data_IF_584902755793
#
_entry.id   IF_584902755793
#
_cell.length_a   1.000
_cell.length_b   1.000
_cell.length_c   1.000
_cell.angle_alpha   90.00
_cell.angle_beta   90.00
_cell.angle_gamma   90.00
#
_symmetry.space_group_name_H-M   'P 1'
#
loop_
_entity.id
_entity.type
_entity.pdbx_description
1 polymer ?
#
# COMPACT_ATOMS: atom_id res chain seq x y z
N UNK A 1 17.17 9.09 -6.55
CA UNK A 1 17.04 7.93 -5.00
C UNK A 1 15.61 7.24 -5.34
N UNK A 2 15.89 5.62 -5.06
CA UNK A 2 14.98 4.71 -5.47
C UNK A 2 13.90 4.56 -3.81
N UNK A 3 13.13 5.62 -4.19
CA UNK A 3 11.98 5.97 -3.04
C UNK A 3 11.08 4.83 -2.84
N UNK A 4 11.79 3.42 -2.99
CA UNK A 4 10.67 2.37 -2.59
C UNK A 4 10.10 1.56 -0.75
N UNK A 5 11.49 2.26 -0.32
CA UNK A 5 11.55 2.14 0.71
C UNK A 5 11.43 3.36 1.86
N UNK A 6 10.72 3.01 3.25
CA UNK A 6 11.12 3.85 4.42
C UNK A 6 11.53 3.00 5.81
N UNK A 7 11.92 3.44 6.65
CA UNK A 7 11.91 3.30 7.58
C UNK A 7 10.60 3.43 8.89
N UNK A 8 10.92 2.25 9.59
CA UNK A 8 9.03 2.61 10.57
C UNK A 8 10.23 2.86 11.51
N UNK A 9 10.50 2.16 12.40
CA UNK A 9 11.00 2.16 13.93
C UNK A 9 12.71 1.50 13.02
N UNK A 10 13.43 1.52 14.60
CA UNK A 10 15.07 0.81 14.10
C UNK A 10 15.05 -0.70 13.80
N UNK A 11 14.05 -1.55 13.88
CA UNK A 11 14.22 -2.55 13.32
C UNK A 11 12.79 -3.07 12.32
N UNK A 12 11.92 -2.11 11.94
CA UNK A 12 10.88 -2.26 11.13
C UNK A 12 11.25 -1.28 9.89
N UNK A 13 11.24 -1.65 8.64
CA UNK A 13 11.45 -1.00 7.56
C UNK A 13 10.36 -1.22 6.56
N UNK A 14 9.29 -0.77 5.70
CA UNK A 14 8.85 -1.14 4.27
C UNK A 14 9.39 -0.99 3.18
N UNK A 15 8.78 -1.92 2.44
CA UNK A 15 9.05 -1.56 0.99
C UNK A 15 8.71 -2.01 0.20
N UNK A 16 8.49 -1.38 -1.20
CA UNK A 16 7.30 -1.76 -2.45
C UNK A 16 7.56 -3.00 -3.26
N UNK A 17 7.46 -3.96 -2.77
CA UNK A 17 8.16 -5.58 -3.02
C UNK A 17 7.70 -5.04 -5.18
N UNK A 18 5.95 -4.65 -4.98
CA UNK A 18 5.17 -5.06 -6.66
C UNK A 18 4.82 -3.78 -6.71
N UNK A 19 4.29 -3.17 -7.80
CA UNK A 19 2.90 -2.20 -7.87
C UNK A 19 3.25 -2.34 -9.34
N UNK A 20 1.37 -2.48 -10.26
CA UNK A 20 1.09 -2.98 -11.36
C UNK A 20 -0.49 -2.05 -11.54
N UNK A 21 -0.62 -1.79 -12.18
CA UNK A 21 -2.09 -1.18 -12.77
C UNK A 21 -3.35 -2.68 -12.67
N UNK A 22 -4.05 -2.31 -12.22
CA UNK A 22 -5.00 -3.61 -12.58
C UNK A 22 -5.73 -3.90 -13.27
N UNK A 23 -5.65 -3.11 -14.46
CA UNK A 23 -5.66 -3.35 -15.56
C UNK A 23 -5.67 -2.58 -16.68
N UNK A 24 -5.01 -2.65 -17.77
CA UNK A 24 -4.00 -1.98 -19.30
C UNK A 24 -5.21 -0.27 -18.96
N UNK A 25 -4.94 0.76 -19.54
CA UNK A 25 -5.37 1.96 -19.42
C UNK A 25 -6.61 2.10 -18.11
N UNK A 26 -6.79 1.35 -16.86
CA UNK A 26 -7.30 1.92 -15.72
C UNK A 26 -6.21 2.54 -14.81
N UNK A 27 -6.63 3.61 -14.40
CA UNK A 27 -5.82 4.45 -13.23
C UNK A 27 -6.30 3.95 -12.09
N UNK A 28 -6.09 2.65 -11.99
CA UNK A 28 -5.89 1.79 -10.33
C UNK A 28 -5.24 0.88 -10.01
N UNK A 29 -4.26 0.77 -9.05
CA UNK A 29 -3.24 0.28 -9.15
C UNK A 29 -2.88 -0.71 -7.33
N UNK A 30 -2.44 -1.74 -7.70
CA UNK A 30 -2.49 -2.42 -6.54
C UNK A 30 -0.98 -2.61 -6.19
N UNK A 31 -0.75 -2.30 -5.18
CA UNK A 31 0.40 -1.86 -4.59
C UNK A 31 0.67 -3.03 -3.23
N UNK A 32 2.04 -4.04 -3.62
CA UNK A 32 2.23 -4.82 -2.38
C UNK A 32 3.30 -4.46 -1.96
N UNK A 33 3.38 -4.37 -0.54
CA UNK A 33 4.33 -3.68 0.41
C UNK A 33 5.00 -4.58 1.50
N UNK A 34 6.04 -4.87 1.50
CA UNK A 34 6.72 -5.67 2.56
C UNK A 34 6.96 -4.65 3.78
N UNK A 35 6.47 -5.75 5.16
CA UNK A 35 7.26 -5.30 6.47
C UNK A 35 8.44 -6.19 6.51
N UNK A 36 9.49 -5.62 6.93
CA UNK A 36 10.64 -6.30 7.10
C UNK A 36 11.14 -5.99 8.71
N UNK A 37 11.85 -7.02 9.03
CA UNK A 37 12.34 -6.62 10.58
C UNK A 37 13.61 -7.12 10.21
N UNK A 38 14.42 -6.40 11.04
CA UNK A 38 16.35 -6.58 11.33
C UNK A 38 16.36 -7.29 12.40
N UNK A 39 14.95 -7.32 13.78
CA UNK A 39 15.41 -8.44 15.01
C UNK A 39 14.41 -9.65 14.19
N UNK A 40 15.13 -10.92 15.35
CA UNK A 40 15.84 -10.80 15.68
C UNK A 40 17.42 -11.48 14.71
N UNK A 41 16.33 -11.29 13.51
CA UNK A 41 17.33 -11.67 11.82
C UNK A 41 16.96 -10.64 11.07
N UNK A 42 18.40 -10.24 9.79
CA UNK A 42 18.80 -9.31 9.36
C UNK A 42 17.61 -9.46 8.39
N UNK A 43 16.93 -8.61 7.76
CA UNK A 43 16.17 -8.43 6.40
C UNK A 43 15.10 -10.01 6.86
N UNK A 44 14.43 -9.98 7.54
CA UNK A 44 13.27 -10.59 8.13
C UNK A 44 12.22 -10.18 7.45
N UNK A 45 11.48 -10.85 6.27
CA UNK A 45 9.74 -10.63 5.99
C UNK A 45 9.13 -11.29 6.98
N UNK A 46 8.50 -9.93 7.92
CA UNK A 46 7.01 -10.00 8.94
C UNK A 46 5.92 -10.06 8.09
N UNK A 47 5.19 -9.52 6.97
CA UNK A 47 4.06 -9.36 6.74
C UNK A 47 4.22 -8.40 5.07
N UNK A 48 3.54 -9.34 4.16
CA UNK A 48 2.59 -8.41 2.96
C UNK A 48 1.87 -7.79 2.95
N UNK A 49 1.58 -6.44 3.19
CA UNK A 49 0.43 -5.27 2.60
C UNK A 49 -0.25 -5.40 1.50
N UNK A 50 -1.02 -5.41 1.19
CA UNK A 50 -1.59 -4.88 -0.19
C UNK A 50 -2.63 -3.65 -0.15
N UNK A 51 -2.36 -2.92 -1.00
CA UNK A 51 -2.52 -1.36 -0.96
C UNK A 51 -3.32 -1.09 -2.43
N UNK A 52 -4.92 -1.06 -2.44
CA UNK A 52 -5.45 -0.80 -3.88
C UNK A 52 -5.42 0.81 -3.66
N UNK A 53 -5.31 1.43 -4.70
CA UNK A 53 -5.68 2.71 -5.14
C UNK A 53 -6.61 3.23 -6.11
N UNK A 54 -7.03 3.88 -6.21
CA UNK A 54 -7.48 4.61 -7.48
C UNK A 54 -7.43 5.94 -7.97
N UNK A 55 -6.97 6.53 -9.46
CA UNK A 55 -6.36 7.49 -9.64
C UNK A 55 -7.13 8.87 -9.23
N UNK A 56 -8.66 8.90 -9.03
CA UNK A 56 -9.10 9.98 -8.03
C UNK A 56 -9.28 10.27 -6.96
N UNK A 57 -9.23 9.20 -6.30
CA UNK A 57 -8.52 8.65 -5.12
C UNK A 57 -6.97 9.50 -4.53
N UNK A 58 -6.34 9.37 -5.57
CA UNK A 58 -5.02 10.35 -5.13
C UNK A 58 -5.27 11.24 -5.40
N UNK A 59 -5.70 11.94 -6.34
CA UNK A 59 -6.15 13.63 -6.92
C UNK A 59 -6.88 14.13 -5.99
N UNK A 60 -8.03 13.86 -5.49
CA UNK A 60 -9.11 14.29 -4.74
C UNK A 60 -8.31 14.41 -3.05
N UNK A 61 -8.20 12.99 -2.74
CA UNK A 61 -7.77 12.70 -1.31
C UNK A 61 -6.87 12.76 -0.97
N UNK A 62 -5.73 12.08 -1.52
CA UNK A 62 -3.81 12.39 -1.07
C UNK A 62 -3.53 13.92 -1.91
N UNK A 63 -4.20 14.38 -2.74
CA UNK A 63 -3.80 15.79 -3.46
C UNK A 63 -2.25 15.32 -4.10
N UNK A 64 -2.50 14.27 -5.29
CA UNK A 64 -1.23 13.74 -5.75
C UNK A 64 -2.26 13.60 -7.52
N UNK A 65 -1.17 13.74 -8.54
CA UNK A 65 -1.30 12.98 -9.46
C UNK A 65 -1.89 11.64 -10.09
N UNK A 66 -2.49 11.28 -10.63
CA UNK A 66 -2.96 9.77 -11.22
C UNK A 66 -1.73 9.45 -11.62
N UNK A 67 -0.80 8.51 -11.50
CA UNK A 67 0.41 8.30 -12.11
C UNK A 67 1.17 7.11 -10.59
N UNK A 68 1.83 6.47 -11.49
CA UNK A 68 1.85 4.94 -11.00
C UNK A 68 3.13 5.44 -9.92
N UNK A 69 3.93 6.18 -9.88
CA UNK A 69 4.65 6.98 -8.81
C UNK A 69 4.22 7.54 -7.41
N UNK A 70 3.26 8.05 -7.88
CA UNK A 70 2.62 9.02 -6.90
C UNK A 70 1.97 8.58 -6.42
N UNK A 71 1.34 7.06 -6.42
CA UNK A 71 0.37 5.95 -6.50
C UNK A 71 1.45 5.10 -5.26
N UNK A 72 2.73 4.88 -5.79
CA UNK A 72 3.63 3.82 -4.72
C UNK A 72 4.41 4.76 -3.32
N UNK A 73 4.21 6.10 -3.99
CA UNK A 73 4.60 7.07 -2.47
C UNK A 73 3.41 7.45 -1.94
N UNK A 74 2.20 7.26 -2.26
CA UNK A 74 0.86 7.55 -1.13
C UNK A 74 0.73 5.77 -0.84
N UNK A 75 0.86 5.21 -1.28
CA UNK A 75 0.95 3.61 -0.58
C UNK A 75 2.24 3.01 0.02
N UNK A 76 3.57 4.02 0.52
CA UNK A 76 3.98 3.96 1.39
C UNK A 76 3.82 4.40 2.23
N UNK A 77 3.53 5.97 2.01
CA UNK A 77 2.99 7.13 3.25
C UNK A 77 1.74 6.45 4.00
N UNK A 78 1.01 6.24 3.08
CA UNK A 78 0.08 5.64 4.13
C UNK A 78 0.00 4.62 4.85
N UNK A 79 0.73 3.47 4.45
CA UNK A 79 1.17 2.54 5.43
C UNK A 79 2.16 2.75 6.40
N UNK A 80 2.95 3.71 6.48
CA UNK A 80 3.49 4.43 7.35
C UNK A 80 2.72 5.35 8.62
N UNK A 81 1.61 5.83 7.71
CA UNK A 81 0.66 6.60 9.03
C UNK A 81 -0.48 5.48 9.55
N UNK A 82 -0.44 4.35 9.18
CA UNK A 82 -1.60 3.26 9.46
C UNK A 82 -0.76 2.89 11.03
N UNK A 83 0.46 2.08 10.49
CA UNK A 83 1.52 2.06 11.69
C UNK A 83 1.66 3.08 12.86
N UNK A 84 1.67 3.98 12.49
CA UNK A 84 2.02 4.98 13.60
C UNK A 84 0.58 4.98 14.10
N UNK A 85 -0.53 5.54 13.72
CA UNK A 85 -1.86 5.39 14.38
C UNK A 85 -2.13 4.17 15.02
N UNK A 86 -1.41 3.17 14.61
CA UNK A 86 -1.95 1.87 15.44
C UNK A 86 -0.76 1.55 16.87
N UNK A 87 -0.40 2.67 17.35
CA UNK A 87 0.88 2.13 17.87
C UNK A 87 2.19 1.85 17.97
N UNK A 88 2.58 2.11 16.92
CA UNK A 88 3.73 1.24 15.98
C UNK A 88 3.61 -0.19 15.82
N UNK A 89 2.11 -0.31 15.98
CA UNK A 89 1.84 -1.63 15.79
C UNK A 89 1.61 -2.30 14.21
N UNK A 90 2.26 -3.63 13.23
CA UNK A 90 2.04 -4.03 11.90
C UNK A 90 0.57 -4.00 12.06
N UNK A 91 -0.33 -3.93 10.96
CA UNK A 91 -1.54 -3.59 10.71
C UNK A 91 -1.87 -5.30 10.49
N UNK A 92 -2.97 -5.20 11.47
CA UNK A 92 -3.39 -6.99 11.44
C UNK A 92 -4.15 -7.35 10.07
N UNK A 93 -4.86 -6.04 9.54
CA UNK A 93 -5.23 -6.75 8.33
C UNK A 93 -4.14 -6.66 6.80
N UNK A 94 -4.84 -7.32 6.12
CA UNK A 94 -3.76 -7.97 5.02
C UNK A 94 -3.84 -6.69 3.94
N UNK A 95 -4.35 -6.12 3.65
CA UNK A 95 -4.83 -4.87 2.21
C UNK A 95 -5.64 -4.30 2.89
N UNK A 96 -6.15 -2.90 1.96
CA UNK A 96 -6.94 -1.91 1.81
C UNK A 96 -7.01 -1.34 0.59
N UNK A 97 -8.32 -0.86 0.79
CA UNK A 97 -8.73 -0.76 -0.96
C UNK A 97 -9.43 0.84 -0.69
N UNK A 98 -8.28 2.39 -1.63
CA UNK A 98 -8.67 3.66 -1.57
C UNK A 98 -9.33 3.85 -2.68
N UNK A 99 -10.30 4.32 -2.34
CA UNK A 99 -11.57 4.89 -3.68
C UNK A 99 -12.59 6.23 -3.03
N UNK A 100 -12.67 6.87 -3.71
CA UNK A 100 -13.22 8.08 -3.60
C UNK A 100 -15.33 7.76 -3.53
N UNK A 101 -15.45 6.72 -3.62
CA UNK A 101 -16.95 5.83 -3.42
C UNK A 101 -17.42 5.58 -2.39
N UNK A 102 -16.13 4.33 -1.35
CA UNK A 102 -16.08 3.84 -0.58
C UNK A 102 -14.92 4.23 0.52
N UNK A 103 -14.09 5.10 0.02
CA UNK A 103 -12.64 5.80 1.21
C UNK A 103 -12.22 4.97 1.54
N UNK A 104 -11.69 4.52 2.86
CA UNK A 104 -10.88 3.42 2.79
C UNK A 104 -11.60 2.26 3.21
N UNK A 105 -11.72 0.87 3.02
CA UNK A 105 -12.09 -0.33 2.86
C UNK A 105 -11.37 -1.41 3.25
N UNK A 106 -11.20 -2.09 4.31
CA UNK A 106 -10.29 -3.40 5.06
C UNK A 106 -10.92 -4.83 3.82
N UNK A 107 -9.46 -5.01 3.39
CA UNK A 107 -10.21 -6.13 2.35
C UNK A 107 -8.99 -7.18 2.89
N UNK A 108 -9.59 -8.54 2.02
CA UNK A 108 -8.26 -9.99 2.45
C UNK A 108 -7.61 -9.97 0.83
N UNK A 109 -6.81 -9.90 0.44
CA UNK A 109 -6.00 -10.10 -0.85
C UNK A 109 -6.14 -11.22 -1.65
N UNK A 110 -6.82 -12.19 -0.88
CA UNK A 110 -7.07 -13.90 -1.31
C UNK A 110 -8.42 -13.45 -1.85
N UNK A 111 -9.24 -12.95 -1.30
CA UNK A 111 -10.47 -13.10 -1.43
C UNK A 111 -11.43 -12.00 -2.43
N UNK A 112 -9.94 -10.71 -2.52
CA UNK A 112 -10.56 -9.46 -2.95
C UNK A 112 -10.06 -9.29 -4.68
N UNK A 113 -11.09 -8.70 -5.39
CA UNK A 113 -10.96 -8.61 -6.79
C UNK A 113 -11.26 -7.12 -6.75
N UNK A 114 -10.44 -6.63 -7.59
CA UNK A 114 -11.28 -5.00 -7.91
C UNK A 114 -12.18 -5.06 -8.35
N UNK A 115 -13.08 -4.21 -8.68
CA UNK A 115 -14.45 -4.22 -9.27
C UNK A 115 -14.12 -3.87 -11.03
N UNK A 116 -12.91 -2.97 -11.17
CA UNK A 116 -12.44 -2.94 -12.46
C UNK A 116 -11.55 -3.75 -13.03
N UNK A 117 -11.47 -4.93 -12.09
CA UNK A 117 -10.61 -6.50 -12.85
C UNK A 117 -11.62 -7.23 -13.29
N UNK A 118 -12.70 -7.15 -13.27
CA UNK A 118 -13.92 -8.20 -13.48
C UNK A 118 -13.89 -8.07 -14.91
N UNK A 119 -14.11 -9.28 -15.70
CA UNK A 119 -14.03 -9.79 -16.97
C UNK A 119 -15.40 -8.39 -17.33
#
# INVERSE_FOLDING_TARGET
MKTDEIGLTYNIRIKILHAVPVKENVETWRIIISFISDYPENNKLVKEYFVWVTGEYLEDKAKLSADMNNARKFALSFTKKRFEESDNQIPVENGVFCSNEEGIVIVDPKFFVHPKEKP
#
